data_IF_959120839754
#
_entry.id   IF_959120839754
#
_cell.length_a   1.000
_cell.length_b   1.000
_cell.length_c   1.000
_cell.angle_alpha   90.00
_cell.angle_beta   90.00
_cell.angle_gamma   90.00
#
_symmetry.space_group_name_H-M   'P 1'
#
loop_
_entity.id
_entity.type
_entity.pdbx_description
1 polymer ?
#
# COMPACT_ATOMS: atom_id res chain seq x y z
N UNK A 1 -7.08 -6.89 -12.64
CA UNK A 1 -6.32 -6.58 -12.04
C UNK A 1 -4.91 -7.24 -11.51
N UNK A 2 -3.90 -6.85 -11.38
CA UNK A 2 -2.94 -7.38 -11.29
C UNK A 2 -2.03 -7.98 -9.45
N UNK A 3 -1.56 -8.98 -9.60
CA UNK A 3 -1.02 -9.07 -8.60
C UNK A 3 0.57 -8.66 -7.84
N UNK A 4 0.39 -7.92 -6.98
CA UNK A 4 1.40 -6.98 -6.62
C UNK A 4 1.75 -7.44 -5.00
N UNK A 5 2.92 -6.95 -5.03
CA UNK A 5 3.33 -6.61 -3.55
C UNK A 5 3.52 -5.73 -2.75
N UNK A 6 3.30 -5.54 -1.93
CA UNK A 6 3.02 -4.16 -1.11
C UNK A 6 4.54 -4.60 0.22
N UNK A 7 4.77 -3.22 0.02
CA UNK A 7 6.19 -3.40 1.30
C UNK A 7 6.03 -2.34 1.66
N UNK A 8 6.24 -3.02 3.51
CA UNK A 8 6.09 -1.68 4.31
C UNK A 8 7.26 -1.45 5.38
N UNK A 9 7.39 -0.45 6.02
CA UNK A 9 8.49 0.28 6.30
C UNK A 9 8.42 0.95 7.88
N UNK A 10 9.13 0.84 8.34
CA UNK A 10 8.65 1.71 9.92
C UNK A 10 7.47 1.57 10.63
N UNK A 11 6.83 2.64 10.67
CA UNK A 11 5.13 2.39 11.66
C UNK A 11 4.68 1.50 11.26
N UNK A 12 4.51 1.46 9.32
CA UNK A 12 3.33 0.48 8.73
C UNK A 12 3.54 -0.57 8.77
N UNK A 13 4.93 -1.24 8.76
CA UNK A 13 5.37 -2.79 9.51
C UNK A 13 5.13 -2.87 10.58
N UNK A 14 5.02 -2.20 11.55
CA UNK A 14 5.11 -2.65 13.06
C UNK A 14 3.31 -3.08 13.20
N UNK A 15 2.06 -1.39 12.53
CA UNK A 15 1.39 -1.75 12.47
C UNK A 15 0.19 -3.36 11.78
N UNK A 16 0.89 -4.18 10.48
CA UNK A 16 0.50 -5.11 9.96
C UNK A 16 1.24 -6.27 10.12
N UNK A 17 2.09 -5.81 11.35
CA UNK A 17 2.90 -7.51 11.82
C UNK A 17 3.94 -7.87 10.82
N UNK A 18 3.83 -7.60 9.66
CA UNK A 18 4.63 -7.80 8.75
C UNK A 18 5.12 -6.40 7.50
N UNK A 19 6.10 -7.13 7.04
CA UNK A 19 6.98 -6.29 6.19
C UNK A 19 5.89 -6.35 4.63
N UNK A 20 5.71 -7.41 4.30
CA UNK A 20 5.43 -7.60 2.85
C UNK A 20 3.62 -8.43 3.08
N UNK A 21 2.93 -7.55 1.98
CA UNK A 21 1.46 -8.02 1.65
C UNK A 21 1.38 -8.17 0.50
N UNK A 22 0.72 -8.95 0.21
CA UNK A 22 0.02 -9.39 -1.45
C UNK A 22 -1.06 -8.88 -1.57
N UNK A 23 -1.39 -7.91 -2.76
CA UNK A 23 -2.64 -8.05 -3.25
C UNK A 23 -3.49 -8.43 -4.85
N UNK A 24 -4.22 -7.90 -5.19
CA UNK A 24 -4.94 -7.78 -6.52
C UNK A 24 -5.32 -6.58 -6.48
N UNK A 25 -5.22 -5.88 -7.50
CA UNK A 25 -5.02 -3.99 -7.19
C UNK A 25 -5.39 -3.80 -9.05
N UNK A 26 -6.07 -2.71 -9.52
CA UNK A 26 -5.67 -2.17 -10.71
C UNK A 26 -5.20 -1.08 -10.53
N UNK A 27 -5.14 -0.28 -9.41
CA UNK A 27 -4.47 1.17 -9.34
C UNK A 27 -3.74 0.94 -7.91
N UNK A 28 -2.77 2.10 -8.00
CA UNK A 28 -2.47 2.43 -5.89
C UNK A 28 -3.36 3.03 -5.14
N UNK A 29 -4.27 3.50 -5.94
CA UNK A 29 -5.14 3.95 -4.81
C UNK A 29 -6.24 3.00 -4.40
N UNK A 30 -6.53 1.94 -5.26
CA UNK A 30 -7.27 0.45 -5.00
C UNK A 30 -6.60 -0.15 -3.59
N UNK A 31 -5.47 -0.61 -4.19
CA UNK A 31 -4.25 -1.18 -3.25
C UNK A 31 -4.24 -0.43 -1.95
N UNK A 32 -4.52 0.54 -2.07
CA UNK A 32 -3.97 1.42 -0.35
C UNK A 32 -5.89 1.18 0.06
N UNK A 33 -6.57 1.46 -0.70
CA UNK A 33 -8.36 1.46 0.17
C UNK A 33 -8.31 -0.31 0.46
N UNK A 34 -7.52 -1.22 -0.21
CA UNK A 34 -7.92 -2.20 0.50
C UNK A 34 -7.16 -2.76 2.07
N UNK A 35 -5.92 -1.86 1.84
CA UNK A 35 -4.98 -2.24 2.87
C UNK A 35 -4.97 -1.50 3.83
N UNK A 36 -6.01 -0.59 3.94
CA UNK A 36 -6.48 0.63 4.91
C UNK A 36 -7.89 -0.51 5.81
N UNK A 37 -8.67 -0.92 4.95
CA UNK A 37 -9.64 -1.98 5.10
C UNK A 37 -8.88 -2.94 6.22
N UNK A 38 -8.40 -3.55 5.70
CA UNK A 38 -6.97 -4.68 6.04
C UNK A 38 -6.74 -4.02 7.16
N UNK A 39 -5.90 -3.22 7.29
CA UNK A 39 -5.06 -2.91 8.97
C UNK A 39 -5.40 -2.08 9.45
N UNK A 40 -6.72 -1.25 8.86
CA UNK A 40 -7.45 -0.25 10.03
C UNK A 40 -6.98 1.20 9.79
N UNK A 41 -7.77 1.87 11.20
CA UNK A 41 -7.45 2.90 11.24
C UNK A 41 -6.36 3.88 11.86
N UNK A 42 -5.09 2.95 12.74
CA UNK A 42 -4.07 3.36 12.83
C UNK A 42 -2.85 2.92 11.78
N UNK A 43 -3.51 2.06 10.97
CA UNK A 43 -2.54 2.44 9.69
C UNK A 43 -2.79 3.34 8.19
N UNK A 44 -4.03 3.56 8.43
CA UNK A 44 -4.65 5.08 7.41
C UNK A 44 -3.97 6.41 8.04
N UNK A 45 -4.07 6.19 9.72
CA UNK A 45 -2.93 7.80 9.76
C UNK A 45 -1.38 7.49 9.18
N UNK A 46 -0.97 6.48 9.80
CA UNK A 46 0.79 6.24 9.04
C UNK A 46 0.46 6.34 7.41
N UNK A 47 -0.35 6.16 6.95
CA UNK A 47 -0.57 5.99 5.30
C UNK A 47 -0.88 7.84 5.03
N UNK A 48 -1.39 8.34 5.34
CA UNK A 48 -1.80 9.50 4.90
C UNK A 48 -0.34 10.71 4.90
N UNK A 49 0.38 10.35 5.99
CA UNK A 49 1.87 11.09 6.42
C UNK A 49 3.12 10.16 5.24
N UNK A 50 2.81 9.30 4.67
CA UNK A 50 3.71 8.25 4.08
C UNK A 50 3.84 8.97 2.71
N UNK A 51 5.06 8.51 2.05
CA UNK A 51 5.24 8.06 0.48
C UNK A 51 5.12 6.90 -0.17
N UNK A 52 4.48 7.27 -1.19
CA UNK A 52 4.25 5.82 -1.93
C UNK A 52 4.72 5.67 -3.09
N UNK A 53 5.48 4.29 -3.39
CA UNK A 53 6.44 3.96 -4.50
C UNK A 53 5.67 3.12 -5.06
N UNK A 54 6.10 3.31 -6.45
CA UNK A 54 5.66 1.82 -7.95
C UNK A 54 6.89 1.56 -8.19
N UNK A 55 6.94 0.16 -7.79
CA UNK A 55 8.76 0.04 -8.93
C UNK A 55 9.58 0.80 -9.01
N UNK A 56 9.84 1.44 -7.85
CA UNK A 56 10.86 2.52 -7.57
C UNK A 56 10.30 3.79 -8.29
N UNK A 57 9.68 4.45 -8.32
CA UNK A 57 8.85 5.67 -8.76
C UNK A 57 8.22 6.60 -7.76
N UNK A 58 8.18 7.97 -7.63
CA UNK A 58 7.31 8.45 -6.63
C UNK A 58 5.92 8.34 -7.01
N UNK A 59 4.69 7.84 -6.39
CA UNK A 59 3.31 7.64 -7.50
C UNK A 59 2.21 8.55 -6.59
N UNK A 60 1.33 9.31 -6.79
CA UNK A 60 0.40 9.63 -6.17
C UNK A 60 -1.03 8.35 -6.31
N UNK A 61 -1.84 8.13 -5.65
CA UNK A 61 -2.59 7.54 -5.78
C UNK A 61 -3.37 6.64 -6.67
N UNK A 62 -3.45 7.30 -7.91
CA UNK A 62 -4.46 6.90 -8.81
C UNK A 62 -3.49 6.05 -10.35
N UNK A 63 -2.01 6.24 -10.06
CA UNK A 63 -1.06 5.77 -10.25
C UNK A 63 -2.03 4.12 -10.93
N UNK A 64 -1.57 3.42 -12.40
CA UNK A 64 -2.10 2.61 -12.33
C UNK A 64 -1.33 1.26 -12.06
N UNK A 65 -1.43 0.10 -11.74
CA UNK A 65 -0.54 -1.01 -11.64
C UNK A 65 -0.73 -1.65 -12.82
N UNK A 66 0.82 -1.68 -13.62
CA UNK A 66 1.05 -3.31 -14.63
C UNK A 66 1.61 -4.24 -14.18
N UNK A 67 1.77 -5.43 -14.59
CA UNK A 67 2.07 -6.54 -14.22
C UNK A 67 3.43 -6.88 -15.16
#
# INVERSE_FOLDING_TARGET
MAKVTLRLFAGAREIAGNGTMTFEASTVQDLLVQAQDDLGEEFTQILSISRVWLNGEPVEGDSTISS
#
